data_IF_749897422228
#
_entry.id   IF_749897422228
#
_cell.length_a   1.000
_cell.length_b   1.000
_cell.length_c   1.000
_cell.angle_alpha   90.00
_cell.angle_beta   90.00
_cell.angle_gamma   90.00
#
_symmetry.space_group_name_H-M   'P 1'
#
loop_
_entity.id
_entity.type
_entity.pdbx_description
1 polymer ?
#
# COMPACT_ATOMS: atom_id res chain seq x y z
N UNK A 1 71.89 36.70 21.39
CA UNK A 1 71.29 35.17 20.98
C UNK A 1 69.74 34.77 20.94
N UNK A 2 69.04 35.21 22.65
CA UNK A 2 67.54 34.84 22.47
C UNK A 2 66.52 35.34 21.36
N UNK A 3 67.23 36.47 20.56
CA UNK A 3 65.32 36.38 19.14
C UNK A 3 66.21 35.53 18.20
N UNK A 4 67.22 34.89 17.81
CA UNK A 4 67.24 33.92 16.99
C UNK A 4 66.71 32.29 17.02
N UNK A 5 66.76 31.80 19.06
CA UNK A 5 66.21 31.10 19.23
C UNK A 5 64.59 31.16 19.47
N UNK A 6 63.88 31.85 19.64
CA UNK A 6 62.83 32.43 19.51
C UNK A 6 62.69 32.22 18.01
N UNK A 7 62.71 32.82 17.27
CA UNK A 7 62.51 32.64 15.92
C UNK A 7 62.68 31.22 15.17
N UNK A 8 63.44 30.44 15.75
CA UNK A 8 63.71 28.74 15.16
C UNK A 8 61.84 27.92 15.54
N UNK A 9 62.46 28.38 17.14
CA UNK A 9 61.10 27.83 17.84
C UNK A 9 59.64 27.98 16.94
N UNK A 10 59.43 29.14 16.53
CA UNK A 10 58.25 29.53 15.81
C UNK A 10 57.93 28.78 14.51
N UNK A 11 59.37 28.71 13.98
CA UNK A 11 59.25 28.20 12.57
C UNK A 11 59.51 26.38 12.54
N UNK A 12 59.37 25.73 14.14
CA UNK A 12 59.50 24.56 14.16
C UNK A 12 58.16 24.41 14.39
N UNK A 13 56.73 25.22 15.30
CA UNK A 13 55.72 25.26 15.45
C UNK A 13 54.68 25.27 14.24
N UNK A 14 55.16 26.18 12.99
CA UNK A 14 54.81 26.58 12.01
C UNK A 14 54.78 25.12 11.02
N UNK A 15 55.38 24.30 10.93
CA UNK A 15 56.01 23.45 10.23
C UNK A 15 55.15 22.17 10.84
N UNK A 16 54.88 21.75 12.37
CA UNK A 16 54.15 20.94 12.94
C UNK A 16 52.87 21.08 12.79
N UNK A 17 52.24 22.53 12.47
CA UNK A 17 50.87 22.86 12.22
C UNK A 17 50.58 22.87 11.07
N UNK A 18 51.26 22.83 10.26
CA UNK A 18 50.91 22.30 8.31
C UNK A 18 50.98 21.25 8.24
N UNK A 19 51.63 20.04 8.71
CA UNK A 19 51.95 19.00 8.39
C UNK A 19 50.68 18.15 9.30
N UNK A 20 50.14 18.70 10.47
CA UNK A 20 49.16 18.02 10.74
C UNK A 20 47.71 18.74 10.05
N UNK A 21 47.15 19.57 9.42
CA UNK A 21 46.83 20.13 8.60
C UNK A 21 46.74 19.49 6.89
N UNK A 22 47.63 19.05 6.56
CA UNK A 22 48.16 18.11 5.56
C UNK A 22 47.53 16.89 5.53
N UNK A 23 48.13 16.01 7.02
CA UNK A 23 47.43 14.90 7.42
C UNK A 23 46.03 14.77 7.55
N UNK A 24 45.40 15.59 8.09
CA UNK A 24 43.81 15.71 7.83
C UNK A 24 43.57 16.09 6.73
N UNK A 25 43.82 16.54 6.00
CA UNK A 25 43.57 16.66 4.50
C UNK A 25 43.67 15.76 3.67
N UNK A 26 44.37 14.56 4.16
CA UNK A 26 44.74 13.08 3.44
C UNK A 26 43.74 11.97 4.03
N UNK A 27 43.33 12.33 5.11
CA UNK A 27 42.50 11.35 6.04
C UNK A 27 40.97 11.90 5.43
N UNK A 28 40.80 13.06 5.12
CA UNK A 28 39.31 13.45 4.39
C UNK A 28 38.92 13.34 3.07
N UNK A 29 40.22 13.29 2.35
CA UNK A 29 40.08 12.80 0.73
C UNK A 29 40.08 11.30 0.68
N UNK A 30 40.70 10.71 1.72
CA UNK A 30 40.33 8.96 1.88
C UNK A 30 39.17 8.92 2.53
N UNK A 31 38.78 9.46 2.96
CA UNK A 31 36.96 9.20 3.60
C UNK A 31 36.01 9.63 2.76
N UNK A 32 36.31 10.63 1.51
CA UNK A 32 35.61 10.80 0.79
C UNK A 32 35.74 9.59 -0.58
N UNK A 33 36.81 9.67 -0.88
CA UNK A 33 37.00 8.15 -1.46
C UNK A 33 36.00 6.71 -1.22
N UNK A 34 36.04 6.75 0.10
CA UNK A 34 35.04 5.32 0.43
C UNK A 34 33.72 5.90 0.57
N UNK A 35 33.46 7.09 0.76
CA UNK A 35 32.00 7.46 0.62
C UNK A 35 31.41 6.92 -0.45
N UNK A 36 32.13 7.41 -2.00
CA UNK A 36 32.05 7.28 -3.23
C UNK A 36 31.80 5.47 -3.32
N UNK A 37 32.50 4.98 -2.99
CA UNK A 37 32.84 3.24 -2.83
C UNK A 37 31.40 2.82 -2.37
N UNK A 38 31.50 3.60 -1.84
CA UNK A 38 29.77 2.93 -0.48
C UNK A 38 28.62 3.17 -1.43
N UNK A 39 28.88 4.64 -2.16
CA UNK A 39 27.77 5.00 -2.56
C UNK A 39 27.25 4.14 -4.05
N UNK A 40 28.47 4.05 -4.80
CA UNK A 40 28.40 3.02 -5.43
C UNK A 40 28.24 1.38 -5.53
N UNK A 41 28.20 1.00 -4.64
CA UNK A 41 28.03 -0.38 -3.83
C UNK A 41 26.56 0.01 -3.67
N UNK A 42 25.93 0.70 -3.17
CA UNK A 42 24.25 0.73 -2.50
C UNK A 42 23.37 1.04 -4.00
N UNK A 43 24.22 1.75 -5.24
CA UNK A 43 23.87 1.44 -6.13
C UNK A 43 23.73 0.59 -6.94
N UNK A 44 24.38 -0.37 -6.91
CA UNK A 44 24.48 -1.65 -7.37
C UNK A 44 23.61 -2.86 -6.40
N UNK A 45 23.63 -2.89 -5.23
CA UNK A 45 22.98 -3.41 -4.29
C UNK A 45 21.11 -2.58 -4.93
N UNK A 46 20.74 -1.82 -4.81
CA UNK A 46 19.11 -1.41 -5.54
C UNK A 46 19.10 -1.65 -6.85
N UNK A 47 20.17 -1.59 -7.43
CA UNK A 47 19.18 -2.17 -9.20
C UNK A 47 19.63 -4.04 -8.83
N UNK A 48 20.57 -4.28 -8.20
CA UNK A 48 20.26 -6.14 -8.10
C UNK A 48 19.20 -6.41 -7.32
N UNK A 49 18.52 -5.26 -6.69
CA UNK A 49 17.28 -5.54 -5.75
C UNK A 49 16.19 -5.49 -6.53
N UNK A 50 16.61 -4.69 -7.52
CA UNK A 50 15.31 -4.05 -8.45
C UNK A 50 15.19 -5.14 -9.24
N UNK A 51 15.88 -6.22 -10.14
CA UNK A 51 15.93 -7.08 -10.64
C UNK A 51 15.16 -8.71 -10.22
N UNK A 52 15.88 -8.52 -8.44
CA UNK A 52 15.63 -9.79 -7.94
C UNK A 52 13.58 -9.39 -7.23
N UNK A 53 13.51 -7.94 -7.50
CA UNK A 53 12.06 -7.67 -7.32
C UNK A 53 11.30 -7.96 -8.43
N UNK A 54 12.20 -7.28 -9.49
CA UNK A 54 11.19 -7.93 -10.70
C UNK A 54 10.89 -9.71 -11.01
N UNK A 55 11.80 -10.15 -10.45
CA UNK A 55 12.26 -12.07 -10.71
C UNK A 55 11.32 -12.35 -9.46
N UNK A 56 10.77 -11.75 -8.45
CA UNK A 56 10.02 -12.07 -7.36
C UNK A 56 8.66 -11.22 -7.21
N UNK A 57 8.09 -10.32 -7.84
CA UNK A 57 7.20 -9.64 -8.18
C UNK A 57 7.20 -9.97 -10.24
N UNK A 58 7.35 -11.07 -10.34
CA UNK A 58 7.16 -11.00 -12.11
C UNK A 58 6.12 -10.01 -12.65
N UNK A 59 6.91 -8.90 -12.97
CA UNK A 59 5.94 -8.35 -14.27
C UNK A 59 5.90 -8.96 -15.23
N UNK A 60 5.41 -10.60 -15.13
CA UNK A 60 4.02 -11.01 -15.82
C UNK A 60 2.78 -10.42 -15.82
N UNK A 61 2.37 -9.69 -17.06
CA UNK A 61 1.40 -9.57 -17.64
C UNK A 61 0.90 -11.06 -17.62
N UNK A 62 0.30 -11.48 -16.36
CA UNK A 62 -0.56 -12.74 -16.15
C UNK A 62 -1.47 -12.03 -16.78
N UNK A 63 -1.77 -12.68 -18.05
CA UNK A 63 -3.45 -12.64 -18.56
C UNK A 63 -4.80 -12.86 -17.46
N UNK A 64 -4.05 -12.59 -16.12
CA UNK A 64 -5.30 -12.61 -15.09
C UNK A 64 -6.25 -11.70 -15.54
N UNK A 65 -7.41 -11.78 -15.38
CA UNK A 65 -8.94 -10.79 -16.48
C UNK A 65 -8.75 -10.22 -15.14
N UNK A 66 -8.30 -9.16 -15.17
CA UNK A 66 -8.37 -8.04 -14.60
C UNK A 66 -9.87 -7.54 -14.19
N UNK A 67 -10.77 -8.39 -15.07
CA UNK A 67 -12.38 -7.93 -14.92
C UNK A 67 -12.57 -9.02 -13.76
N UNK A 68 -12.06 -10.14 -13.21
CA UNK A 68 -12.35 -10.55 -11.90
C UNK A 68 -12.62 -9.70 -11.08
N UNK A 69 -12.55 -8.82 -10.83
CA UNK A 69 -12.61 -7.60 -9.57
C UNK A 69 -13.41 -6.63 -10.38
N UNK A 70 -14.45 -5.89 -9.72
CA UNK A 70 -15.02 -6.41 -7.93
C UNK A 70 -16.12 -7.96 -8.40
N UNK A 71 -15.62 -8.63 -7.51
CA UNK A 71 -16.92 -9.88 -7.78
C UNK A 71 -17.98 -9.77 -7.45
N UNK A 72 -18.93 -9.83 -8.42
CA UNK A 72 -20.78 -9.59 -8.27
C UNK A 72 -21.01 -10.71 -7.44
N UNK A 73 -21.11 -12.05 -7.89
CA UNK A 73 -21.45 -12.91 -7.65
C UNK A 73 -21.28 -13.54 -6.05
N UNK A 74 -22.06 -13.77 -4.84
CA UNK A 74 -21.82 -14.56 -3.53
C UNK A 74 -21.67 -15.77 -4.01
N UNK A 75 -21.62 -16.46 -4.80
CA UNK A 75 -21.53 -18.04 -5.53
C UNK A 75 -20.11 -18.16 -5.62
N UNK A 76 -18.99 -16.91 -6.20
CA UNK A 76 -17.85 -16.91 -6.96
C UNK A 76 -17.19 -16.72 -5.06
N UNK A 77 -17.77 -16.38 -3.78
CA UNK A 77 -16.54 -15.96 -3.03
C UNK A 77 -15.56 -17.34 -2.42
N UNK A 78 -16.43 -18.94 -2.61
CA UNK A 78 -15.72 -20.17 -2.00
C UNK A 78 -14.99 -20.20 -3.17
N UNK A 79 -14.92 -20.05 -4.37
CA UNK A 79 -14.10 -20.28 -5.30
C UNK A 79 -12.61 -18.99 -5.03
N UNK A 80 -13.05 -18.17 -4.84
CA UNK A 80 -11.88 -16.97 -4.69
C UNK A 80 -11.18 -17.07 -3.20
N UNK A 81 -12.10 -17.98 -2.25
CA UNK A 81 -10.98 -18.51 -1.34
C UNK A 81 -10.23 -19.33 -1.53
N UNK A 82 -10.66 -20.55 -2.03
CA UNK A 82 -10.14 -21.96 -2.91
C UNK A 82 -8.78 -21.05 -3.05
N UNK A 83 -9.14 -20.55 -4.53
CA UNK A 83 -7.82 -19.93 -4.86
C UNK A 83 -6.72 -19.18 -4.21
N UNK A 84 -7.35 -18.31 -3.48
CA UNK A 84 -6.41 -17.65 -2.33
C UNK A 84 -5.40 -18.80 -1.39
N UNK A 85 -5.98 -19.67 -1.29
CA UNK A 85 -5.13 -21.10 -0.27
C UNK A 85 -3.97 -21.17 -1.39
N UNK A 86 -3.87 -21.17 -2.73
CA UNK A 86 -3.29 -22.16 -4.06
C UNK A 86 -1.81 -20.98 -3.88
N UNK A 87 -0.52 -21.05 -3.45
CA UNK A 87 0.54 -20.32 -3.64
C UNK A 87 1.10 -20.71 -5.29
N UNK A 88 1.57 -18.91 -5.16
CA UNK A 88 1.66 -18.10 -6.42
C UNK A 88 0.59 -17.57 -7.02
N UNK A 89 -1.03 -17.72 -6.60
CA UNK A 89 -1.98 -17.37 -7.29
C UNK A 89 -2.38 -15.61 -7.75
N UNK A 90 -2.78 -15.30 -8.98
CA UNK A 90 -2.31 -14.01 -9.15
C UNK A 90 -3.77 -12.98 -8.45
N UNK A 91 -4.28 -13.25 -8.07
CA UNK A 91 -5.74 -13.16 -6.97
C UNK A 91 -5.34 -12.06 -6.06
N UNK A 92 -4.01 -12.29 -5.02
CA UNK A 92 -3.77 -12.20 -4.05
C UNK A 92 -2.70 -10.48 -4.32
N UNK A 93 -2.26 -11.30 -5.97
CA UNK A 93 -1.63 -9.48 -6.67
C UNK A 93 -2.83 -8.79 -6.61
N UNK A 94 -3.76 -8.72 -7.59
CA UNK A 94 -4.69 -8.05 -7.90
C UNK A 94 -5.01 -7.26 -6.77
N UNK A 95 -5.52 -7.98 -5.60
CA UNK A 95 -6.48 -7.59 -4.43
C UNK A 95 -5.53 -6.25 -3.50
N UNK A 96 -4.10 -7.27 -3.51
CA UNK A 96 -3.07 -5.86 -3.35
C UNK A 96 -2.88 -4.67 -3.89
N UNK A 97 -2.69 -4.97 -5.24
CA UNK A 97 -2.97 -3.36 -6.19
C UNK A 97 -3.97 -2.72 -5.89
N UNK A 98 -5.59 -3.54 -5.99
CA UNK A 98 -6.59 -2.30 -5.80
C UNK A 98 -6.65 -1.69 -4.35
N UNK A 99 -6.15 -2.34 -3.19
CA UNK A 99 -6.07 -2.21 -1.77
C UNK A 99 -4.87 -0.85 -1.65
N UNK A 100 -3.75 -1.42 -2.20
CA UNK A 100 -2.67 -0.28 -2.50
C UNK A 100 -2.22 0.39 -3.47
N UNK A 101 -3.04 1.29 -3.90
CA UNK A 101 -2.23 1.92 -5.31
C UNK A 101 -1.15 2.75 -4.69
N UNK A 102 -0.13 2.61 -5.74
CA UNK A 102 1.35 3.00 -5.32
C UNK A 102 2.10 2.83 -3.81
N UNK A 103 1.78 1.57 -3.75
CA UNK A 103 2.33 1.09 -2.00
C UNK A 103 1.67 1.29 -1.09
N UNK A 104 0.94 2.35 -0.65
CA UNK A 104 0.16 3.06 -0.10
C UNK A 104 -0.65 2.16 0.86
N UNK A 105 -0.72 2.16 2.09
CA UNK A 105 -1.97 1.61 3.02
C UNK A 105 -3.09 2.06 2.58
N UNK A 106 -4.41 1.92 1.75
CA UNK A 106 -5.41 2.78 1.69
C UNK A 106 -7.03 1.71 2.69
N UNK A 107 -7.43 2.71 3.10
CA UNK A 107 -8.36 2.43 4.45
C UNK A 107 -9.61 1.36 4.00
N UNK A 108 -9.18 -0.10 4.77
CA UNK A 108 -10.65 -0.41 3.90
C UNK A 108 -11.93 0.07 3.29
N UNK A 109 -12.49 0.47 4.30
CA UNK A 109 -13.51 1.72 4.06
C UNK A 109 -13.65 2.24 3.01
N UNK A 110 -12.48 2.75 1.97
CA UNK A 110 -12.54 3.11 1.21
C UNK A 110 -12.14 2.28 0.00
N UNK A 111 -11.48 1.58 0.16
CA UNK A 111 -11.08 0.41 -0.81
C UNK A 111 -12.20 -1.03 -1.11
N UNK A 112 -12.58 -1.18 -0.27
CA UNK A 112 -13.77 -2.28 -0.12
C UNK A 112 -14.45 -2.34 -1.06
N UNK A 113 -15.35 -1.69 -1.64
CA UNK A 113 -15.82 -1.19 -2.98
C UNK A 113 -15.57 -1.76 -3.93
N UNK A 114 -13.95 -1.74 -4.09
CA UNK A 114 -13.34 -2.31 -5.96
C UNK A 114 -12.94 -3.65 -5.59
N UNK A 115 -13.17 -4.23 -4.70
CA UNK A 115 -13.79 -5.92 -4.39
C UNK A 115 -14.45 -6.63 -4.92
N UNK A 116 -15.65 -6.23 -4.02
CA UNK A 116 -16.99 -6.67 -3.97
C UNK A 116 -18.03 -5.82 -4.36
N UNK A 117 -18.90 -5.76 -5.17
CA UNK A 117 -19.86 -5.06 -5.22
C UNK A 117 -21.26 -4.92 -4.21
N UNK A 118 -22.27 -3.66 -4.40
CA UNK A 118 -23.51 -3.55 -3.73
C UNK A 118 -23.90 -4.74 -3.62
N UNK A 119 -24.31 -5.71 -4.07
CA UNK A 119 -24.71 -7.65 -3.91
C UNK A 119 -24.26 -8.13 -3.10
N UNK A 120 -22.94 -8.51 -3.14
CA UNK A 120 -22.08 -9.07 -1.83
C UNK A 120 -22.05 -8.03 -0.44
N UNK A 121 -21.79 -6.92 -1.01
CA UNK A 121 -22.05 -5.62 0.20
C UNK A 121 -22.73 -5.85 1.52
N UNK A 122 -23.95 -5.78 0.72
CA UNK A 122 -25.61 -6.14 1.18
C UNK A 122 -26.03 -7.47 1.74
N UNK A 123 -25.84 -8.15 1.27
CA UNK A 123 -25.59 -9.59 1.68
C UNK A 123 -24.97 -9.94 3.13
N UNK A 124 -23.79 -9.58 2.90
CA UNK A 124 -22.73 -10.08 4.09
C UNK A 124 -22.32 -9.16 5.03
N UNK A 125 -22.28 -9.88 6.23
CA UNK A 125 -21.37 -8.66 7.14
C UNK A 125 -20.37 -9.90 7.90
N UNK A 126 -19.15 -9.28 8.40
CA UNK A 126 -18.88 -9.98 9.05
C UNK A 126 -18.88 -10.82 10.29
N UNK A 127 -19.63 -10.69 10.79
CA UNK A 127 -20.17 -11.77 11.95
C UNK A 127 -20.98 -12.57 11.41
N UNK A 128 -21.74 -12.49 9.99
CA UNK A 128 -23.39 -13.68 9.98
C UNK A 128 -24.37 -12.65 10.40
N UNK A 129 -24.95 -11.57 11.19
CA UNK A 129 -26.47 -11.56 11.86
C UNK A 129 -27.01 -10.92 11.37
N UNK A 130 -28.50 -10.83 11.49
CA UNK A 130 -29.32 -10.09 11.12
C UNK A 130 -29.47 -10.16 9.67
N UNK A 131 -29.75 -11.89 9.33
CA UNK A 131 -30.10 -12.55 8.11
C UNK A 131 -28.79 -12.18 6.74
N UNK A 132 -28.06 -11.70 7.53
CA UNK A 132 -26.59 -11.46 6.62
C UNK A 132 -25.80 -12.61 6.81
N UNK A 133 -25.11 -13.05 5.80
CA UNK A 133 -24.24 -14.43 5.44
C UNK A 133 -22.53 -13.73 6.22
N UNK A 134 -22.55 -14.99 6.36
CA UNK A 134 -21.21 -14.34 7.55
C UNK A 134 -19.76 -14.39 6.69
N UNK A 135 -18.88 -13.16 6.43
CA UNK A 135 -17.76 -13.25 5.78
C UNK A 135 -16.62 -13.38 6.53
N UNK A 136 -17.18 -13.87 8.09
CA UNK A 136 -15.21 -14.26 8.76
C UNK A 136 -15.27 -15.95 8.31
N UNK A 137 -16.37 -16.51 7.53
CA UNK A 137 -16.03 -18.01 6.99
C UNK A 137 -15.38 -17.75 5.56
N UNK A 138 -14.62 -17.14 5.08
CA UNK A 138 -13.77 -16.89 4.13
C UNK A 138 -12.13 -16.41 4.68
N UNK A 139 -11.36 -17.88 5.10
CA UNK A 139 -10.24 -17.84 6.20
C UNK A 139 -9.61 -17.05 5.16
N UNK A 140 -9.02 -17.68 3.98
CA UNK A 140 -7.80 -17.15 3.05
C UNK A 140 -8.00 -15.57 2.51
N UNK A 141 -9.42 -15.35 2.31
CA UNK A 141 -10.05 -13.90 1.50
C UNK A 141 -9.88 -13.41 3.37
N UNK A 142 -10.11 -13.62 4.28
CA UNK A 142 -9.63 -12.59 5.79
C UNK A 142 -8.03 -12.50 6.25
N UNK A 143 -7.48 -13.44 5.37
CA UNK A 143 -6.12 -13.54 5.71
C UNK A 143 -5.54 -12.62 4.78
N UNK A 144 -5.48 -12.97 3.14
CA UNK A 144 -5.00 -11.94 2.42
C UNK A 144 -5.37 -10.96 2.99
N UNK A 145 -6.57 -9.95 2.92
CA UNK A 145 -7.34 -8.74 3.57
C UNK A 145 -6.20 -8.21 4.56
N UNK A 146 -5.72 -9.24 5.62
CA UNK A 146 -5.33 -8.91 6.66
C UNK A 146 -3.65 -8.41 6.57
N UNK A 147 -3.02 -9.62 5.77
CA UNK A 147 -1.84 -9.35 5.23
C UNK A 147 -1.65 -8.37 4.31
N UNK A 148 -2.46 -7.83 3.42
CA UNK A 148 -2.46 -6.33 2.58
C UNK A 148 -2.80 -5.34 3.74
N UNK A 149 -3.12 -5.21 4.85
CA UNK A 149 -3.37 -4.21 5.53
C UNK A 149 -2.84 -3.67 6.46
N UNK A 150 -1.55 -5.14 7.03
CA UNK A 150 -0.98 -4.91 7.98
C UNK A 150 -0.03 -4.04 7.84
N UNK A 151 0.56 -3.09 9.28
CA UNK A 151 1.57 -2.17 8.92
C UNK A 151 2.43 -2.81 10.47
N UNK A 152 3.53 -1.71 10.64
CA UNK A 152 4.08 -1.88 11.87
C UNK A 152 2.68 -1.64 13.08
N UNK A 153 2.91 -2.79 14.38
CA UNK A 153 2.07 -2.52 15.05
C UNK A 153 0.63 -2.68 14.78
N UNK A 154 0.31 -3.51 13.91
CA UNK A 154 -1.30 -3.71 13.25
C UNK A 154 -1.69 -4.87 13.84
N UNK A 155 -2.69 -5.72 14.33
CA UNK A 155 -3.22 -6.83 15.04
C UNK A 155 -4.16 -6.76 14.56
N UNK A 156 -4.68 -8.55 14.83
CA UNK A 156 -6.07 -8.78 14.48
C UNK A 156 -7.55 -8.07 14.92
N UNK A 157 -7.21 -7.20 15.84
CA UNK A 157 -8.53 -6.77 15.80
C UNK A 157 -8.44 -5.53 15.49
N UNK A 158 -7.90 -4.64 15.39
CA UNK A 158 -7.51 -3.51 14.22
C UNK A 158 -8.44 -4.21 13.24
N UNK A 159 -7.71 -5.06 12.25
CA UNK A 159 -8.20 -5.96 11.20
C UNK A 159 -10.20 -5.98 10.98
N UNK A 160 -10.53 -6.40 12.29
CA UNK A 160 -11.90 -7.07 12.59
C UNK A 160 -12.36 -5.99 12.87
N UNK A 161 -12.04 -4.91 13.42
CA UNK A 161 -12.57 -3.17 13.65
C UNK A 161 -12.81 -2.82 12.00
N UNK A 162 -11.61 -2.76 11.42
CA UNK A 162 -12.05 -1.92 9.92
C UNK A 162 -12.82 -2.90 9.11
N UNK A 163 -12.64 -4.24 9.31
CA UNK A 163 -13.88 -4.75 7.95
C UNK A 163 -14.61 -4.70 8.34
N UNK A 164 -15.40 -4.27 9.89
CA UNK A 164 -16.94 -4.17 9.85
C UNK A 164 -17.08 -2.91 9.54
N UNK A 165 -16.35 -2.06 9.86
CA UNK A 165 -16.28 -0.59 9.67
C UNK A 165 -16.83 -0.31 7.87
N UNK A 166 -15.91 -1.12 7.17
CA UNK A 166 -16.00 -0.95 5.64
C UNK A 166 -16.92 -1.47 5.36
N UNK A 167 -18.04 -2.69 5.93
CA UNK A 167 -19.47 -2.87 5.45
C UNK A 167 -20.34 -1.54 6.06
N UNK A 168 -20.08 -1.52 7.15
CA UNK A 168 -21.20 -0.17 7.98
C UNK A 168 -21.19 0.62 6.43
N UNK A 169 -19.86 1.33 5.66
CA UNK A 169 -19.12 2.35 5.09
C UNK A 169 -20.07 2.50 3.78
N UNK A 170 -19.71 0.89 3.23
CA UNK A 170 -20.47 0.05 2.09
C UNK A 170 -22.02 0.40 1.81
N UNK A 171 -22.52 -0.19 3.00
CA UNK A 171 -24.20 -0.32 3.19
C UNK A 171 -24.49 1.00 3.06
N UNK A 172 -23.51 2.50 3.75
CA UNK A 172 -24.33 3.82 4.07
C UNK A 172 -24.61 3.66 2.60
N UNK A 173 -23.22 3.72 2.13
CA UNK A 173 -22.88 4.50 0.73
C UNK A 173 -24.38 3.88 -0.54
N UNK A 174 -24.29 2.30 -0.45
CA UNK A 174 -25.71 1.59 -0.85
C UNK A 174 -26.89 2.15 -1.09
N UNK A 175 -27.40 2.50 0.10
CA UNK A 175 -28.21 3.06 0.72
C UNK A 175 -28.55 4.47 0.56
N UNK A 176 -27.50 5.25 0.71
CA UNK A 176 -27.35 6.80 -0.03
C UNK A 176 -28.02 6.90 -1.51
N UNK A 177 -27.45 6.57 -1.78
CA UNK A 177 -27.68 5.99 -3.71
C UNK A 177 -28.34 5.43 -4.26
N UNK A 178 -29.19 4.40 -3.27
CA UNK A 178 -30.62 3.83 -3.88
C UNK A 178 -31.70 5.04 -3.36
N UNK A 179 -31.81 5.61 -2.31
CA UNK A 179 -32.40 6.80 -1.78
C UNK A 179 -32.44 7.89 -3.32
N UNK A 180 -31.27 8.64 -3.48
CA UNK A 180 -30.72 9.49 -4.54
C UNK A 180 -31.64 9.16 -5.83
N UNK A 181 -31.60 8.12 -6.22
CA UNK A 181 -31.56 7.64 -7.35
C UNK A 181 -33.47 7.43 -7.19
N UNK A 182 -34.15 7.10 -6.02
CA UNK A 182 -35.72 7.33 -6.30
C UNK A 182 -36.26 8.68 -6.22
N UNK A 183 -34.98 9.50 -5.42
CA UNK A 183 -35.69 10.95 -5.60
C UNK A 183 -35.66 11.73 -6.92
N UNK A 184 -34.41 11.23 -7.56
CA UNK A 184 -34.39 12.05 -8.89
C UNK A 184 -35.21 10.85 -9.59
N UNK A 185 -35.64 10.17 -9.75
CA UNK A 185 -36.72 9.26 -10.68
C UNK A 185 -38.03 10.27 -10.46
N UNK A 186 -38.71 10.13 -9.30
CA UNK A 186 -40.02 10.45 -8.62
C UNK A 186 -39.89 12.19 -9.67
N UNK A 187 -39.25 13.23 -9.09
CA UNK A 187 -38.36 14.30 -10.21
C UNK A 187 -38.84 14.61 -11.19
N UNK A 188 -38.41 12.82 -12.23
CA UNK A 188 -38.33 13.43 -13.47
C UNK A 188 -39.91 12.98 -13.88
N UNK A 189 -40.56 11.94 -12.75
CA UNK A 189 -41.89 11.45 -13.05
C UNK A 189 -43.01 12.83 -12.90
N UNK A 190 -42.63 13.90 -12.06
CA UNK A 190 -43.47 14.94 -11.56
C UNK A 190 -43.47 15.76 -12.95
N UNK A 191 -42.34 16.08 -13.46
CA UNK A 191 -42.01 17.08 -14.29
C UNK A 191 -42.17 16.43 -15.67
N UNK A 192 -42.13 15.15 -16.08
CA UNK A 192 -43.05 15.17 -17.48
C UNK A 192 -44.36 14.71 -17.60
N UNK A 193 -45.24 14.83 -16.04
CA UNK A 193 -46.22 14.73 -15.99
C UNK A 193 -47.01 16.24 -16.34
N UNK A 194 -45.60 17.13 -15.56
CA UNK A 194 -46.36 18.57 -15.65
C UNK A 194 -46.43 19.07 -17.46
N UNK A 195 -45.20 18.59 -17.85
CA UNK A 195 -45.26 18.64 -19.56
C UNK A 195 -46.05 18.27 -20.30
N UNK A 196 -46.99 17.04 -19.25
CA UNK A 196 -48.17 16.37 -20.35
C UNK A 196 -49.44 17.20 -20.52
N UNK A 197 -49.75 18.05 -19.93
CA UNK A 197 -50.87 18.98 -19.35
C UNK A 197 -51.04 20.58 -19.55
N UNK A 198 -49.26 21.08 -20.62
CA UNK A 198 -49.42 22.18 -21.52
C UNK A 198 -49.38 21.98 -22.47
#
# INVERSE_FOLDING_TARGET
MAKRRYTALQEEVNVLLTKDDERTRKELDALEIKLDHILSNQSEILTRLGVVAQGRYGLDVCEVDVAYFPVSDPDELPKLDAYLAEPGNPYGRLMRRLLRPDGKVTPLKKSFVKLFTDNILLSFNYAGVSNKKAFNQYKNINKTLLDIQKSSGYILSDYITEIRAAFHAAKRRCHKRNHDQRRRSQLSQEAEAENEWD
#
